data_IF_751630107516
#
_entry.id   IF_751630107516
#
_cell.length_a   1.000
_cell.length_b   1.000
_cell.length_c   1.000
_cell.angle_alpha   90.00
_cell.angle_beta   90.00
_cell.angle_gamma   90.00
#
_symmetry.space_group_name_H-M   'P 1'
#
loop_
_entity.id
_entity.type
_entity.pdbx_description
1 polymer ?
#
# COMPACT_ATOMS: atom_id res chain seq x y z
N UNK A 1 -29.01 -9.15 -11.42
CA UNK A 1 -28.38 -10.72 -11.23
C UNK A 1 -28.65 -11.05 -12.76
N UNK A 2 -28.00 -11.53 -13.65
CA UNK A 2 -28.15 -12.21 -14.58
C UNK A 2 -28.54 -13.59 -13.98
N UNK A 3 -30.20 -13.67 -14.39
CA UNK A 3 -30.75 -15.14 -13.82
C UNK A 3 -30.55 -16.24 -14.77
N UNK A 4 -29.65 -15.81 -16.20
CA UNK A 4 -29.48 -16.64 -16.81
C UNK A 4 -27.86 -18.03 -17.41
N UNK A 5 -27.02 -17.08 -16.07
CA UNK A 5 -25.96 -17.61 -16.03
C UNK A 5 -25.60 -18.40 -14.62
N UNK A 6 -25.38 -19.59 -14.87
CA UNK A 6 -25.59 -20.38 -13.28
C UNK A 6 -23.75 -19.93 -12.29
N UNK A 7 -23.49 -20.18 -11.22
CA UNK A 7 -22.69 -20.11 -10.18
C UNK A 7 -21.58 -21.52 -11.05
N UNK A 8 -20.53 -21.26 -10.96
CA UNK A 8 -19.42 -22.10 -11.42
C UNK A 8 -18.68 -22.11 -10.23
N UNK A 9 -18.30 -23.36 -9.36
CA UNK A 9 -17.56 -23.07 -8.42
C UNK A 9 -15.84 -23.78 -8.68
N UNK A 10 -15.04 -22.59 -8.69
CA UNK A 10 -13.71 -22.51 -9.07
C UNK A 10 -12.48 -22.45 -8.54
N UNK A 11 -11.37 -22.60 -8.41
CA UNK A 11 -10.27 -22.41 -7.56
C UNK A 11 -9.67 -20.88 -8.48
N UNK A 12 -9.86 -19.71 -7.56
CA UNK A 12 -9.43 -18.33 -8.20
C UNK A 12 -8.47 -17.82 -7.75
N UNK A 13 -7.47 -18.52 -7.66
CA UNK A 13 -5.82 -18.03 -6.96
C UNK A 13 -5.60 -18.07 -5.53
N UNK A 14 -7.01 -17.65 -5.25
CA UNK A 14 -7.17 -16.83 -3.60
C UNK A 14 -8.08 -17.91 -2.76
N UNK A 15 -8.35 -19.00 -3.05
CA UNK A 15 -9.31 -20.54 -2.72
C UNK A 15 -10.53 -20.37 -3.38
N UNK A 16 -11.36 -21.78 -3.24
CA UNK A 16 -12.35 -22.09 -3.87
C UNK A 16 -13.69 -21.03 -3.73
N UNK A 17 -14.14 -20.21 -5.11
CA UNK A 17 -15.63 -19.42 -4.95
C UNK A 17 -16.21 -19.82 -6.00
N UNK A 18 -17.59 -19.52 -5.31
CA UNK A 18 -18.36 -20.15 -6.40
C UNK A 18 -19.06 -18.37 -7.08
N UNK A 19 -18.53 -18.60 -8.19
CA UNK A 19 -17.95 -17.28 -8.94
C UNK A 19 -19.20 -17.26 -10.67
N UNK A 20 -19.99 -16.19 -10.51
CA UNK A 20 -20.54 -16.34 -11.85
C UNK A 20 -20.39 -14.68 -12.70
N UNK A 21 -20.48 -14.73 -13.86
CA UNK A 21 -19.99 -14.12 -14.92
C UNK A 21 -20.75 -13.10 -15.17
N UNK A 22 -20.65 -11.83 -14.90
CA UNK A 22 -21.09 -10.65 -14.72
C UNK A 22 -20.80 -9.37 -15.99
N UNK A 23 -21.30 -10.09 -16.71
CA UNK A 23 -20.65 -9.26 -18.64
C UNK A 23 -21.25 -7.90 -18.47
N UNK A 24 -23.38 -7.53 -17.74
CA UNK A 24 -23.35 -6.29 -17.87
C UNK A 24 -22.66 -5.35 -17.02
N UNK A 25 -22.38 -5.93 -16.13
CA UNK A 25 -22.41 -4.98 -14.90
C UNK A 25 -20.78 -4.56 -14.91
N UNK A 26 -19.91 -5.48 -15.53
CA UNK A 26 -18.40 -4.88 -16.36
C UNK A 26 -18.42 -3.79 -16.82
N UNK A 27 -19.47 -4.08 -18.03
CA UNK A 27 -19.49 -2.92 -19.07
C UNK A 27 -19.89 -2.03 -18.76
N UNK A 28 -21.08 -1.33 -17.90
CA UNK A 28 -21.19 -0.70 -16.89
C UNK A 28 -20.24 0.30 -16.19
N UNK A 29 -19.66 -0.65 -15.41
CA UNK A 29 -18.69 -0.38 -14.64
C UNK A 29 -17.77 0.51 -15.80
N UNK A 30 -17.04 -0.10 -16.50
CA UNK A 30 -16.25 -0.03 -17.65
C UNK A 30 -16.57 1.50 -18.22
N UNK A 31 -17.80 1.68 -18.88
CA UNK A 31 -18.40 2.71 -18.99
C UNK A 31 -18.18 4.07 -18.26
N UNK A 32 -18.46 4.00 -17.02
CA UNK A 32 -18.53 4.61 -15.74
C UNK A 32 -17.02 5.20 -15.43
N UNK A 33 -15.69 4.08 -15.76
CA UNK A 33 -14.74 4.22 -15.26
C UNK A 33 -13.68 5.54 -16.84
N UNK A 34 -14.33 5.00 -18.46
CA UNK A 34 -14.00 5.70 -19.11
C UNK A 34 -14.43 7.02 -18.80
N UNK A 35 -15.82 7.09 -18.83
CA UNK A 35 -16.48 9.07 -18.74
C UNK A 35 -15.72 9.51 -17.62
N UNK A 36 -15.60 9.16 -16.91
CA UNK A 36 -14.59 9.42 -15.41
C UNK A 36 -13.11 10.35 -15.93
N UNK A 37 -12.49 8.77 -16.45
CA UNK A 37 -10.99 9.17 -17.14
C UNK A 37 -11.14 10.79 -18.21
N UNK A 38 -12.23 10.52 -18.90
CA UNK A 38 -12.53 11.92 -19.91
C UNK A 38 -12.74 13.08 -19.83
N UNK A 39 -13.68 13.05 -17.71
CA UNK A 39 -13.83 14.31 -17.02
C UNK A 39 -12.56 14.97 -16.67
N UNK A 40 -12.07 13.65 -15.89
CA UNK A 40 -10.41 14.09 -15.43
C UNK A 40 -8.94 14.65 -16.63
N UNK A 41 -9.36 14.09 -17.80
CA UNK A 41 -8.70 14.73 -18.41
C UNK A 41 -6.95 13.97 -18.21
N UNK A 42 -6.45 14.77 -19.19
CA UNK A 42 -4.56 14.63 -19.49
C UNK A 42 -4.27 13.82 -18.01
N UNK A 43 -4.26 14.26 -17.03
CA UNK A 43 -3.53 13.75 -15.55
C UNK A 43 -4.37 12.42 -14.89
N UNK A 44 -5.28 11.38 -15.82
CA UNK A 44 -5.65 10.20 -14.50
C UNK A 44 -4.61 9.67 -14.45
N UNK A 45 -4.47 9.48 -12.85
CA UNK A 45 -3.34 8.69 -12.08
C UNK A 45 -4.08 7.35 -11.32
N UNK A 46 -4.31 6.56 -12.15
CA UNK A 46 -5.01 5.21 -11.18
C UNK A 46 -5.21 3.66 -12.80
N UNK A 47 -5.63 2.53 -12.30
CA UNK A 47 -5.67 1.70 -13.00
C UNK A 47 -7.11 2.10 -14.00
N UNK A 48 -6.39 1.12 -15.08
CA UNK A 48 -7.65 1.15 -16.05
C UNK A 48 -8.66 -0.11 -15.87
N UNK A 49 -8.42 -0.86 -15.45
CA UNK A 49 -8.74 -2.53 -15.17
C UNK A 49 -9.63 -2.57 -14.00
N UNK A 50 -10.57 -2.97 -14.56
CA UNK A 50 -12.00 -2.82 -13.30
C UNK A 50 -12.05 -4.63 -13.00
N UNK A 51 -12.05 -4.50 -11.67
CA UNK A 51 -11.37 -5.95 -11.03
C UNK A 51 -12.93 -6.26 -9.83
N UNK A 52 -14.41 -6.79 -10.60
CA UNK A 52 -15.44 -7.34 -9.94
C UNK A 52 -15.60 -8.83 -10.10
N UNK A 53 -15.05 -9.24 -8.79
CA UNK A 53 -15.23 -10.82 -8.69
C UNK A 53 -14.19 -11.51 -9.46
N UNK A 54 -13.24 -11.42 -9.76
CA UNK A 54 -12.60 -11.84 -10.65
C UNK A 54 -11.37 -12.38 -9.66
N UNK A 55 -10.39 -12.98 -10.18
CA UNK A 55 -8.97 -13.76 -9.62
C UNK A 55 -8.43 -12.76 -8.88
N UNK A 56 -8.53 -11.42 -8.90
CA UNK A 56 -7.67 -10.69 -7.91
C UNK A 56 -8.36 -10.21 -6.92
N UNK A 57 -9.45 -10.16 -7.13
CA UNK A 57 -10.85 -9.59 -6.06
C UNK A 57 -11.91 -10.02 -5.95
N UNK A 58 -11.72 -11.52 -5.97
CA UNK A 58 -12.66 -12.73 -6.07
C UNK A 58 -14.26 -11.92 -5.29
N UNK A 59 -13.62 -11.71 -3.72
CA UNK A 59 -15.37 -11.13 -3.12
C UNK A 59 -14.94 -9.34 -2.28
N UNK A 60 -15.77 -8.96 -2.14
CA UNK A 60 -15.69 -7.64 -0.89
C UNK A 60 -14.79 -7.75 0.41
N UNK A 61 -15.13 -8.82 1.10
CA UNK A 61 -14.16 -9.52 2.10
C UNK A 61 -12.84 -9.30 1.68
N UNK A 62 -12.21 -9.80 1.02
CA UNK A 62 -11.04 -9.44 -0.17
C UNK A 62 -10.50 -8.15 0.02
N UNK A 63 -11.25 -7.33 -0.06
CA UNK A 63 -11.41 -5.46 -0.54
C UNK A 63 -10.49 -5.02 1.21
N UNK A 64 -11.80 -5.96 1.62
CA UNK A 64 -11.82 -4.72 3.37
C UNK A 64 -10.19 -5.75 3.87
N UNK A 65 -9.85 -6.68 3.89
CA UNK A 65 -8.83 -7.26 4.51
C UNK A 65 -7.68 -6.47 3.96
N UNK A 66 -7.56 -6.77 2.30
CA UNK A 66 -6.35 -4.99 1.83
C UNK A 66 -6.28 -4.69 1.75
N UNK A 67 -6.85 -2.94 2.23
CA UNK A 67 -7.09 -2.12 3.15
C UNK A 67 -7.02 -1.87 4.58
N UNK A 68 -7.24 -2.85 5.37
CA UNK A 68 -7.01 -3.03 6.65
C UNK A 68 -5.43 -2.69 7.34
N UNK A 69 -4.52 -4.08 6.05
CA UNK A 69 -3.13 -3.99 6.18
C UNK A 69 -2.62 -2.16 5.74
N UNK A 70 -3.12 -1.24 5.19
CA UNK A 70 -2.46 -0.20 5.11
C UNK A 70 -1.93 0.64 6.36
N UNK A 71 -3.03 0.59 7.43
CA UNK A 71 -2.76 1.17 8.47
C UNK A 71 -1.61 1.28 9.17
N UNK A 72 -1.29 -0.85 9.56
CA UNK A 72 -0.47 -1.63 9.64
C UNK A 72 0.92 -1.22 9.67
N UNK A 73 1.03 -0.63 8.14
CA UNK A 73 2.48 -0.35 7.25
C UNK A 73 2.61 1.54 8.10
N UNK A 74 1.69 2.33 7.42
CA UNK A 74 1.89 3.34 7.52
C UNK A 74 1.88 3.98 9.16
N UNK A 75 1.00 3.38 10.19
CA UNK A 75 1.01 4.01 11.50
C UNK A 75 2.27 3.92 12.10
N UNK A 76 3.62 3.19 11.79
CA UNK A 76 4.64 3.38 11.91
C UNK A 76 5.69 4.40 11.63
N UNK A 77 5.20 4.56 10.70
CA UNK A 77 6.23 5.88 9.81
C UNK A 77 5.41 6.88 10.27
N UNK A 78 4.19 7.07 9.94
CA UNK A 78 3.75 8.51 10.96
C UNK A 78 4.20 8.50 12.05
N UNK A 79 4.80 7.47 13.06
CA UNK A 79 5.44 7.85 14.33
C UNK A 79 6.36 8.28 14.36
N UNK A 80 6.90 7.46 13.71
CA UNK A 80 8.81 7.73 13.54
C UNK A 80 8.70 9.43 13.29
N UNK A 81 8.12 9.58 11.85
CA UNK A 81 8.20 10.66 11.52
C UNK A 81 7.96 12.11 12.45
N UNK A 82 6.78 11.76 13.67
CA UNK A 82 6.31 12.37 14.26
C UNK A 82 7.29 12.58 15.66
N UNK A 83 7.92 11.40 15.89
CA UNK A 83 8.98 11.59 17.01
C UNK A 83 10.31 11.99 16.73
N UNK A 84 10.59 12.29 15.59
CA UNK A 84 12.05 13.24 14.63
C UNK A 84 11.80 14.00 15.89
N UNK A 85 11.40 15.14 15.91
CA UNK A 85 11.31 16.45 16.70
C UNK A 85 11.82 16.29 18.02
N UNK A 86 11.01 15.16 18.91
CA UNK A 86 11.26 14.51 20.07
C UNK A 86 12.42 14.41 20.63
N UNK A 87 13.00 13.48 19.41
CA UNK A 87 14.55 12.67 19.93
C UNK A 87 15.54 13.66 19.41
N UNK A 88 15.47 14.57 18.62
CA UNK A 88 16.17 15.37 18.20
C UNK A 88 16.55 16.91 19.36
N UNK A 89 16.12 16.80 20.45
CA UNK A 89 16.20 17.11 21.78
C UNK A 89 17.65 16.65 22.59
N UNK A 90 17.98 15.29 21.91
CA UNK A 90 18.98 14.61 22.52
C UNK A 90 20.35 15.24 21.78
N UNK A 91 21.52 16.11 22.50
CA UNK A 91 22.83 16.63 21.84
C UNK A 91 23.35 15.51 20.89
N UNK A 92 23.70 14.14 20.89
CA UNK A 92 23.99 13.29 20.41
C UNK A 92 23.41 12.88 19.09
N UNK A 93 22.08 12.81 19.19
CA UNK A 93 21.04 12.24 18.37
C UNK A 93 21.20 13.48 17.29
N UNK A 94 21.26 14.90 17.35
CA UNK A 94 21.46 15.87 16.71
C UNK A 94 22.39 15.60 16.47
N UNK A 95 23.64 15.82 16.56
CA UNK A 95 24.82 15.90 15.69
C UNK A 95 25.23 14.49 14.66
N UNK A 96 24.55 13.34 15.19
CA UNK A 96 24.85 12.50 13.88
C UNK A 96 23.63 12.55 12.78
N UNK A 97 22.80 13.44 13.48
CA UNK A 97 21.68 13.46 12.40
C UNK A 97 21.87 14.25 11.65
N UNK A 98 22.48 15.81 12.07
CA UNK A 98 23.12 17.09 10.95
C UNK A 98 24.37 16.38 10.11
N UNK A 99 25.19 15.42 11.12
CA UNK A 99 26.52 14.96 10.28
C UNK A 99 25.70 13.98 8.57
N UNK A 100 24.95 13.06 9.07
CA UNK A 100 24.45 12.07 8.23
C UNK A 100 23.43 12.52 7.28
N UNK A 101 22.72 12.89 7.71
CA UNK A 101 21.30 13.70 6.60
C UNK A 101 21.57 14.95 6.71
N UNK A 102 22.27 15.80 7.73
CA UNK A 102 22.53 17.13 7.28
C UNK A 102 21.07 18.03 8.12
N UNK A 103 19.81 17.68 8.32
CA UNK A 103 19.12 18.14 9.29
C UNK A 103 18.37 17.04 9.48
N UNK A 104 17.19 17.67 10.80
CA UNK A 104 15.85 16.41 11.18
C UNK A 104 14.74 17.04 10.27
N UNK A 105 14.22 17.86 9.31
CA UNK A 105 13.60 18.02 7.50
C UNK A 105 13.97 16.97 7.04
N UNK A 106 15.69 17.37 6.36
CA UNK A 106 16.18 16.27 5.38
C UNK A 106 15.95 15.07 6.24
N UNK A 107 16.26 14.54 7.19
CA UNK A 107 16.20 13.19 7.56
C UNK A 107 14.57 12.40 7.44
N UNK A 108 13.59 13.49 7.53
CA UNK A 108 12.03 12.62 7.30
C UNK A 108 11.76 13.15 5.89
N UNK A 109 12.23 13.51 5.34
CA UNK A 109 12.71 13.76 3.81
C UNK A 109 13.17 12.61 3.20
N UNK A 110 14.15 11.95 3.82
CA UNK A 110 14.82 10.87 3.20
C UNK A 110 14.33 9.56 3.48
N UNK A 111 13.33 9.40 4.50
CA UNK A 111 12.31 8.30 4.79
C UNK A 111 11.26 8.19 4.35
N UNK A 112 10.66 9.32 4.10
CA UNK A 112 9.49 9.91 3.31
C UNK A 112 9.64 9.32 1.89
N UNK A 113 10.97 10.06 0.96
CA UNK A 113 11.60 9.26 -0.06
C UNK A 113 11.35 8.39 -0.65
N UNK A 114 12.03 7.40 0.33
CA UNK A 114 12.46 6.13 0.21
C UNK A 114 11.43 5.31 0.59
N UNK A 115 10.55 5.12 1.14
CA UNK A 115 9.40 5.03 1.18
C UNK A 115 8.27 5.02 0.25
N UNK A 116 7.99 6.22 -0.35
CA UNK A 116 7.56 6.49 -1.61
C UNK A 116 7.89 5.78 -2.96
N UNK A 117 9.40 5.70 -3.32
CA UNK A 117 9.95 5.43 -4.37
C UNK A 117 9.69 4.12 -4.43
N UNK A 118 10.03 3.66 -3.27
CA UNK A 118 10.07 1.57 -3.28
C UNK A 118 9.27 0.89 -2.35
N UNK A 119 8.19 1.59 -1.56
CA UNK A 119 7.00 0.43 -0.79
C UNK A 119 5.71 1.28 -1.05
N UNK A 120 5.83 1.81 -2.74
CA UNK A 120 4.30 2.46 -3.56
C UNK A 120 4.69 1.69 -4.96
N UNK A 121 6.04 1.83 -5.68
CA UNK A 121 6.25 1.37 -6.76
C UNK A 121 5.57 0.07 -7.76
N UNK A 122 4.83 -0.63 -6.64
CA UNK A 122 4.39 -1.70 -7.62
C UNK A 122 5.34 -2.83 -8.22
N UNK A 123 6.15 -2.71 -8.07
CA UNK A 123 6.61 -3.44 -8.31
C UNK A 123 7.18 -5.27 -7.40
N UNK A 124 6.39 -5.04 -6.44
CA UNK A 124 6.16 -6.36 -5.96
C UNK A 124 5.35 -7.52 -5.98
N UNK A 125 4.76 -7.35 -7.33
CA UNK A 125 3.87 -8.55 -8.27
C UNK A 125 3.54 -8.25 -9.15
N UNK A 126 3.66 -9.20 -9.61
CA UNK A 126 3.17 -9.53 -11.43
C UNK A 126 1.87 -9.23 -12.38
N UNK A 127 1.01 -8.85 -11.23
CA UNK A 127 -0.40 -7.89 -11.44
C UNK A 127 -1.61 -8.98 -11.26
N UNK A 128 -1.83 -8.77 -9.42
CA UNK A 128 -2.87 -8.95 -8.92
C UNK A 128 -3.65 -7.93 -9.08
N UNK A 129 -4.31 -7.17 -7.93
CA UNK A 129 -5.18 -5.89 -8.21
C UNK A 129 -3.92 -4.88 -7.64
N UNK A 130 -4.44 -3.94 -7.75
CA UNK A 130 -2.89 -2.53 -7.89
C UNK A 130 -2.82 -2.15 -6.40
N UNK A 131 -3.63 -3.04 -5.43
CA UNK A 131 -3.48 -3.03 -4.28
C UNK A 131 -2.31 -3.91 -3.59
N UNK A 132 -2.54 -5.21 -4.20
CA UNK A 132 -1.85 -5.94 -4.33
C UNK A 132 -0.24 -5.89 -4.94
N UNK A 133 -0.26 -5.78 -5.82
CA UNK A 133 1.46 -4.94 -6.15
C UNK A 133 2.03 -3.83 -4.91
N UNK A 134 1.19 -2.99 -4.72
CA UNK A 134 1.72 -1.98 -3.72
C UNK A 134 2.15 -2.27 -2.48
N UNK A 135 0.69 -3.22 -1.90
CA UNK A 135 0.81 -3.86 -0.67
C UNK A 135 2.17 -4.55 -0.61
N UNK A 136 2.90 -5.57 -1.39
CA UNK A 136 4.00 -6.24 -1.71
C UNK A 136 5.14 -5.10 -1.85
N UNK A 137 5.36 -4.23 -2.55
CA UNK A 137 6.17 -3.31 -2.43
C UNK A 137 6.54 -2.77 -0.94
N UNK A 138 5.13 -2.69 -0.38
CA UNK A 138 5.39 -2.09 1.05
C UNK A 138 5.82 -3.14 2.34
N UNK A 139 5.51 -4.28 1.59
CA UNK A 139 6.03 -5.33 2.53
C UNK A 139 7.43 -5.50 2.38
N UNK A 140 7.86 -5.53 1.43
CA UNK A 140 9.11 -5.76 0.90
C UNK A 140 10.01 -4.69 1.50
N UNK A 141 9.67 -3.26 1.44
CA UNK A 141 10.45 -2.09 2.14
C UNK A 141 10.28 -2.60 3.45
N UNK A 142 8.96 -3.03 3.92
CA UNK A 142 9.80 -3.43 5.95
C UNK A 142 10.30 -4.35 5.69
N UNK A 143 10.43 -4.85 4.97
CA UNK A 143 11.43 -6.42 5.42
C UNK A 143 12.94 -5.87 5.48
N UNK A 144 13.35 -4.68 4.64
CA UNK A 144 14.37 -4.31 4.62
C UNK A 144 14.84 -3.50 5.60
N UNK A 145 13.63 -2.36 6.26
CA UNK A 145 13.46 -1.33 7.40
C UNK A 145 15.09 -1.33 8.11
N UNK A 146 15.18 -2.76 8.53
CA UNK A 146 16.38 -2.71 9.98
C UNK A 146 17.79 -2.68 9.13
N UNK A 147 17.79 -2.99 7.68
CA UNK A 147 18.56 -2.58 6.90
C UNK A 147 19.47 -1.06 6.17
N UNK A 148 17.80 -0.28 6.78
CA UNK A 148 18.13 1.33 6.04
C UNK A 148 18.85 2.01 7.34
N UNK A 149 19.55 2.79 6.91
CA UNK A 149 20.24 3.97 7.72
C UNK A 149 19.65 4.61 9.00
N UNK A 150 18.44 4.78 8.37
CA UNK A 150 17.43 5.52 9.39
C UNK A 150 16.68 4.40 10.39
N UNK A 151 17.29 2.91 10.63
CA UNK A 151 16.50 2.29 11.07
C UNK A 151 16.66 2.73 12.45
N UNK A 152 17.50 3.23 13.05
CA UNK A 152 17.51 4.04 14.99
C UNK A 152 16.87 4.89 14.87
N UNK A 153 16.58 5.52 13.98
CA UNK A 153 15.07 6.49 14.42
C UNK A 153 13.99 5.94 14.39
N UNK A 154 13.35 5.01 14.06
CA UNK A 154 12.17 3.98 13.90
C UNK A 154 12.51 3.46 15.47
N UNK A 155 13.50 2.91 15.87
CA UNK A 155 13.54 2.56 17.40
C UNK A 155 13.89 3.63 18.07
N UNK A 156 14.21 4.47 17.77
CA UNK A 156 14.16 5.24 19.38
C UNK A 156 12.54 6.07 18.87
N UNK A 157 11.99 6.19 18.08
CA UNK A 157 10.57 6.87 18.25
C UNK A 157 9.45 5.40 18.57
N UNK A 158 10.08 4.55 18.96
CA UNK A 158 9.29 3.67 19.78
C UNK A 158 8.71 2.40 18.83
N UNK A 159 9.49 2.25 17.66
CA UNK A 159 9.25 1.32 16.66
C UNK A 159 9.38 -0.04 17.38
N UNK A 160 8.53 -1.30 17.72
CA UNK A 160 9.02 -2.51 18.06
C UNK A 160 8.53 -3.46 16.89
N UNK A 161 7.51 -3.50 16.11
CA UNK A 161 6.90 -4.08 15.00
C UNK A 161 5.92 -3.32 13.84
N UNK A 162 4.99 -3.78 12.89
CA UNK A 162 4.53 -3.32 11.83
C UNK A 162 3.30 -4.11 12.55
N UNK A 163 3.62 -5.33 12.81
CA UNK A 163 2.00 -5.80 13.53
C UNK A 163 1.54 -4.86 15.28
N UNK A 164 2.39 -4.25 15.73
CA UNK A 164 2.10 -3.61 17.22
C UNK A 164 2.15 -4.69 18.15
N UNK A 165 2.03 -4.68 19.36
CA UNK A 165 1.50 -5.61 20.40
C UNK A 165 0.12 -4.45 20.60
N UNK A 166 -0.98 -6.18 20.30
CA UNK A 166 -2.42 -6.15 19.94
C UNK A 166 -2.95 -5.90 21.43
#
# INVERSE_FOLDING_TARGET
QDSTRRYKYQYTGQGYNRVQAGPLVHQEMSKILRDTIKEVGKSWVGLSVVHLGDNDVPNALNFIDKYTQIPRIINPIIKCIKGVDEIMTWPGITQWVDSDFGSAEKLKCSILRDFYRHGFDGSGDDGGSCIDGRLTSAWNWCQQLSKKKYFVIFALTGFSSFDGQF
#
